data_IF_999266498018
#
_entry.id   IF_999266498018
#
_cell.length_a   1.000
_cell.length_b   1.000
_cell.length_c   1.000
_cell.angle_alpha   90.00
_cell.angle_beta   90.00
_cell.angle_gamma   90.00
#
_symmetry.space_group_name_H-M   'P 1'
#
loop_
_entity.id
_entity.type
_entity.pdbx_description
1 polymer ?
#
# COMPACT_ATOMS: atom_id res chain seq x y z
N UNK A 1 -4.77 -16.96 -7.70
CA UNK A 1 -3.59 -17.09 -7.83
C UNK A 1 -2.33 -16.62 -7.83
N UNK A 2 -1.80 -15.81 -9.15
CA UNK A 2 -0.86 -14.94 -9.04
C UNK A 2 -0.57 -14.01 -8.44
N UNK A 3 -2.10 -13.27 -8.01
CA UNK A 3 -2.29 -12.49 -7.36
C UNK A 3 -1.70 -12.62 -5.69
N UNK A 4 -1.90 -13.62 -5.26
CA UNK A 4 -1.29 -14.20 -4.13
C UNK A 4 -0.21 -14.36 -4.00
N UNK A 5 0.41 -15.10 -4.96
CA UNK A 5 2.18 -15.15 -5.15
C UNK A 5 2.73 -14.16 -5.02
N UNK A 6 2.21 -13.08 -5.96
CA UNK A 6 2.91 -11.63 -6.19
C UNK A 6 3.13 -10.60 -5.09
N UNK A 7 1.73 -11.22 -4.39
CA UNK A 7 1.52 -9.76 -3.68
C UNK A 7 1.81 -10.21 -2.01
N UNK A 8 1.48 -11.17 -1.49
CA UNK A 8 1.84 -12.77 -0.55
C UNK A 8 3.53 -13.18 -0.67
N UNK A 9 2.87 -13.80 -1.08
CA UNK A 9 3.90 -15.11 -1.44
C UNK A 9 5.51 -14.68 -1.67
N UNK A 10 5.49 -13.85 -2.34
CA UNK A 10 6.73 -13.08 -2.73
C UNK A 10 7.61 -12.48 -1.92
N UNK A 11 6.70 -11.40 -0.95
CA UNK A 11 6.64 -10.52 0.22
C UNK A 11 6.94 -11.39 1.25
N UNK A 12 6.87 -12.09 1.71
CA UNK A 12 7.15 -13.40 2.67
C UNK A 12 8.43 -13.93 2.26
N UNK A 13 8.53 -14.29 1.58
CA UNK A 13 9.71 -14.77 0.72
C UNK A 13 10.89 -13.95 1.20
N UNK A 14 10.91 -12.59 0.74
CA UNK A 14 11.87 -11.67 0.94
C UNK A 14 12.23 -11.68 2.41
N UNK A 15 11.07 -10.85 3.32
CA UNK A 15 10.98 -11.10 4.46
C UNK A 15 12.19 -12.34 5.08
N UNK A 16 12.05 -13.63 5.05
CA UNK A 16 12.27 -14.38 5.08
C UNK A 16 13.93 -14.47 4.86
N UNK A 17 14.28 -13.67 3.81
CA UNK A 17 15.70 -13.72 3.20
C UNK A 17 16.39 -12.64 4.13
N UNK A 18 15.90 -11.72 4.53
CA UNK A 18 16.41 -10.31 4.77
C UNK A 18 16.48 -10.07 6.25
N UNK A 19 15.41 -10.41 6.43
CA UNK A 19 14.48 -9.59 7.74
C UNK A 19 16.35 -9.90 9.37
N UNK A 20 16.62 -11.08 8.77
CA UNK A 20 17.81 -11.56 10.11
C UNK A 20 18.92 -10.94 10.44
N UNK A 21 19.16 -10.55 8.88
CA UNK A 21 20.65 -9.52 8.33
C UNK A 21 20.29 -7.81 8.61
N UNK A 22 18.92 -7.10 8.37
CA UNK A 22 18.62 -5.83 8.99
C UNK A 22 18.84 -5.42 9.92
N UNK A 23 19.75 -4.53 10.30
CA UNK A 23 20.07 -3.72 11.71
C UNK A 23 19.12 -2.99 12.24
N UNK A 24 19.17 -2.34 13.33
CA UNK A 24 18.40 -1.37 13.97
C UNK A 24 18.24 -0.13 13.34
N UNK A 25 17.10 0.43 13.16
CA UNK A 25 17.04 2.21 12.07
C UNK A 25 16.47 1.36 10.76
N UNK A 26 16.47 0.41 10.59
CA UNK A 26 15.70 -0.22 9.01
C UNK A 26 14.34 -0.21 9.40
N UNK A 27 13.48 -0.73 7.90
CA UNK A 27 12.28 -0.47 7.93
C UNK A 27 11.55 -1.47 6.82
N UNK A 28 10.75 -1.73 7.12
CA UNK A 28 9.73 -2.59 6.05
C UNK A 28 8.41 -1.98 5.66
N UNK A 29 8.14 -1.09 4.60
CA UNK A 29 7.27 -0.35 4.13
C UNK A 29 6.35 -1.47 3.68
N UNK A 30 5.55 -1.96 3.84
CA UNK A 30 4.45 -2.55 2.63
C UNK A 30 3.35 -1.61 2.00
N UNK A 31 3.41 -1.83 0.55
CA UNK A 31 2.65 -1.00 -0.07
C UNK A 31 0.68 -1.66 -0.11
N UNK A 32 -0.01 -1.26 0.15
CA UNK A 32 -0.92 -1.64 0.12
C UNK A 32 -2.12 -0.84 -1.33
N UNK A 33 -3.44 -0.96 -0.59
CA UNK A 33 -4.45 -0.08 -1.22
C UNK A 33 -5.58 0.33 -0.92
N UNK A 34 -6.39 1.26 -1.06
CA UNK A 34 -7.67 1.06 -0.27
C UNK A 34 -8.50 0.18 0.00
N UNK A 35 -8.03 -1.16 -1.25
CA UNK A 35 -9.33 -2.27 -0.99
C UNK A 35 -7.81 -3.56 -0.01
N UNK A 36 -7.19 -2.81 0.38
CA UNK A 36 -6.64 -3.39 2.07
C UNK A 36 -7.85 -3.20 2.91
N UNK A 37 -8.64 -3.08 3.33
CA UNK A 37 -9.38 -2.63 4.42
C UNK A 37 -10.95 -2.12 3.64
N UNK A 38 -11.16 -2.34 2.38
CA UNK A 38 -12.09 -2.16 2.33
C UNK A 38 -12.67 -3.18 0.83
N UNK A 39 -13.79 -3.55 0.23
CA UNK A 39 -14.47 -4.08 -0.97
C UNK A 39 -15.04 -3.44 -1.97
N UNK A 40 -14.81 -3.78 -3.61
CA UNK A 40 -15.95 -3.35 -4.09
C UNK A 40 -15.97 -5.02 -5.12
N UNK A 41 -17.21 -4.51 -6.18
CA UNK A 41 -17.92 -5.91 -6.78
C UNK A 41 -16.56 -6.56 -7.50
N UNK A 42 -16.65 -7.67 -7.63
CA UNK A 42 -15.75 -8.35 -8.96
C UNK A 42 -14.06 -8.57 -8.96
N UNK A 43 -13.71 -7.84 -7.32
CA UNK A 43 -12.47 -8.02 -7.26
C UNK A 43 -11.76 -8.63 -6.08
N UNK A 44 -12.29 -9.81 -6.03
CA UNK A 44 -12.67 -10.93 -4.94
C UNK A 44 -10.50 -11.18 -4.72
N UNK A 45 -9.96 -12.03 -5.76
CA UNK A 45 -8.22 -12.06 -5.20
C UNK A 45 -7.59 -11.16 -5.25
N UNK A 46 -7.88 -9.91 -6.06
CA UNK A 46 -6.85 -8.35 -5.18
C UNK A 46 -7.48 -7.90 -3.70
N UNK A 47 -8.90 -7.88 -3.86
CA UNK A 47 -9.28 -7.52 -2.55
C UNK A 47 -8.28 -8.64 -1.03
N UNK A 48 -8.71 -9.97 -1.30
CA UNK A 48 -7.76 -10.98 -0.63
C UNK A 48 -6.45 -10.58 -0.34
N UNK A 49 -6.07 -10.54 -1.60
CA UNK A 49 -4.35 -10.18 -1.66
C UNK A 49 -4.16 -8.88 -0.79
N UNK A 50 -4.88 -7.65 -1.01
CA UNK A 50 -4.76 -6.30 -0.26
C UNK A 50 -4.66 -6.85 0.94
N UNK A 51 -6.03 -7.37 1.52
CA UNK A 51 -6.39 -7.63 2.89
C UNK A 51 -5.39 -8.53 3.92
N UNK A 52 -4.39 -9.36 2.78
CA UNK A 52 -3.20 -9.99 3.37
C UNK A 52 -2.42 -9.34 3.77
N UNK A 53 -2.49 -8.47 3.37
CA UNK A 53 -1.52 -7.36 3.34
C UNK A 53 -0.98 -6.69 4.58
N UNK A 54 -2.09 -6.29 5.15
CA UNK A 54 -2.36 -5.30 6.54
C UNK A 54 -1.94 -6.40 7.37
N UNK A 55 -2.33 -8.04 7.00
CA UNK A 55 -2.06 -9.26 8.45
C UNK A 55 -0.58 -8.98 8.40
N UNK A 56 -0.02 -9.21 7.01
CA UNK A 56 1.84 -9.31 7.29
C UNK A 56 2.27 -8.00 7.83
N UNK A 57 1.81 -7.14 7.53
CA UNK A 57 2.81 -5.80 8.36
C UNK A 57 2.35 -5.79 9.56
N UNK A 58 1.19 -6.41 10.29
CA UNK A 58 0.70 -6.38 11.41
C UNK A 58 1.49 -7.13 12.02
N UNK A 59 1.87 -8.80 11.62
CA UNK A 59 2.51 -9.86 11.88
C UNK A 59 4.15 -9.23 11.85
N UNK A 60 4.34 -9.11 11.29
CA UNK A 60 6.14 -8.38 11.26
C UNK A 60 6.31 -7.87 11.81
N UNK A 61 5.05 -6.34 12.48
CA UNK A 61 5.66 -5.48 13.05
C UNK A 61 5.91 -6.35 14.79
N UNK A 62 5.00 -7.21 15.33
CA UNK A 62 4.96 -7.96 16.46
C UNK A 62 6.62 -8.94 16.09
N UNK A 63 6.51 -9.67 15.04
CA UNK A 63 7.95 -10.66 14.85
C UNK A 63 8.77 -9.52 15.72
N UNK A 64 9.04 -8.28 15.20
CA UNK A 64 10.34 -7.22 14.88
C UNK A 64 10.07 -6.85 16.23
N UNK A 65 9.35 -6.70 17.38
CA UNK A 65 9.44 -6.24 18.71
C UNK A 65 10.85 -6.72 19.54
N UNK A 66 11.85 -5.38 19.53
CA UNK A 66 12.40 -5.56 20.67
C UNK A 66 14.12 -5.16 19.28
N UNK A 67 13.76 -5.34 18.10
CA UNK A 67 14.74 -5.42 17.20
C UNK A 67 15.32 -3.64 16.35
N UNK A 68 14.32 -2.44 16.84
CA UNK A 68 15.15 -1.08 16.64
C UNK A 68 14.65 -1.03 15.22
N UNK A 69 13.02 -1.97 14.98
CA UNK A 69 12.82 -2.00 13.05
C UNK A 69 11.48 -1.80 13.19
N UNK A 70 11.16 -0.61 12.23
CA UNK A 70 9.95 -0.38 12.16
C UNK A 70 9.06 -0.99 10.64
N UNK A 71 7.78 -1.05 10.99
CA UNK A 71 7.05 -1.39 9.75
C UNK A 71 5.63 -0.58 9.34
N UNK A 72 5.72 -0.67 8.74
CA UNK A 72 4.25 0.35 8.18
C UNK A 72 3.24 -0.03 6.79
N UNK A 73 1.85 0.29 6.93
CA UNK A 73 1.55 -0.17 5.18
C UNK A 73 1.09 1.19 4.86
N UNK A 74 1.32 1.47 3.59
CA UNK A 74 0.88 2.61 2.97
C UNK A 74 -0.28 2.19 2.06
N UNK A 75 -1.09 2.70 1.89
CA UNK A 75 -2.11 2.76 0.90
C UNK A 75 -2.69 3.64 0.21
N UNK A 76 -2.48 3.44 -0.91
CA UNK A 76 -2.39 4.49 -1.75
C UNK A 76 -4.13 4.77 -2.55
N UNK A 77 -4.27 5.55 -2.52
CA UNK A 77 -5.57 5.86 -3.88
C UNK A 77 -5.53 5.58 -5.14
N UNK A 78 -6.10 6.46 -5.99
CA UNK A 78 -5.47 6.22 -7.46
C UNK A 78 -4.89 7.44 -8.02
N UNK A 79 -3.42 6.64 -8.16
CA UNK A 79 -2.31 7.09 -8.12
C UNK A 79 -1.77 7.26 -9.86
N UNK A 80 -1.34 8.09 -10.07
CA UNK A 80 -1.12 8.06 -12.13
C UNK A 80 0.36 7.40 -12.65
N UNK A 81 -0.65 6.25 -12.68
CA UNK A 81 0.54 5.07 -13.27
C UNK A 81 0.29 4.70 -14.40
N UNK A 82 1.21 4.30 -15.12
CA UNK A 82 1.07 3.23 -16.24
C UNK A 82 0.05 2.33 -16.14
N UNK A 83 0.09 1.39 -15.07
CA UNK A 83 -0.91 0.27 -14.60
C UNK A 83 -2.49 1.07 -14.49
N UNK A 84 -2.46 2.14 -14.00
CA UNK A 84 -3.80 2.83 -13.54
C UNK A 84 -4.09 3.20 -15.28
N UNK A 85 -3.03 3.92 -15.88
CA UNK A 85 -3.64 4.19 -16.65
C UNK A 85 -4.71 3.35 -18.12
N UNK A 86 -3.66 2.03 -18.36
CA UNK A 86 -3.70 1.17 -19.16
C UNK A 86 -4.71 0.55 -18.52
N UNK A 87 -5.28 0.69 -17.41
CA UNK A 87 -6.80 0.34 -16.82
C UNK A 87 -8.13 0.99 -17.18
N UNK A 88 -7.57 1.94 -16.97
CA UNK A 88 -8.61 3.25 -17.53
C UNK A 88 -9.13 3.06 -18.99
N UNK A 89 -7.76 2.92 -19.96
CA UNK A 89 -7.89 3.06 -20.96
C UNK A 89 -7.71 4.53 -21.58
N UNK A 90 -7.87 4.80 -23.10
CA UNK A 90 -8.15 6.31 -23.39
C UNK A 90 -9.48 7.46 -23.09
N UNK A 91 -10.01 6.89 -22.15
CA UNK A 91 -11.69 7.36 -21.72
C UNK A 91 -11.22 8.62 -20.44
N UNK A 92 -11.38 10.61 -21.22
CA UNK A 92 -11.32 11.66 -20.20
C UNK A 92 -12.25 11.51 -19.56
N UNK A 93 -13.51 10.72 -19.41
CA UNK A 93 -14.60 10.74 -18.72
C UNK A 93 -14.28 9.69 -17.58
N UNK A 94 -14.06 9.04 -17.57
CA UNK A 94 -13.78 7.68 -16.84
C UNK A 94 -12.18 8.33 -15.67
N UNK A 95 -11.48 9.33 -16.31
CA UNK A 95 -10.20 9.87 -15.58
C UNK A 95 -10.52 10.64 -15.03
N UNK A 96 -12.03 11.24 -15.44
CA UNK A 96 -12.55 12.68 -14.48
C UNK A 96 -13.23 11.80 -13.05
N UNK A 97 -14.29 11.37 -13.54
CA UNK A 97 -14.99 10.61 -12.59
C UNK A 97 -14.12 10.14 -11.17
N UNK A 98 -13.03 9.56 -11.76
CA UNK A 98 -11.96 8.63 -10.68
C UNK A 98 -11.30 10.16 -9.74
N UNK A 99 -10.87 10.66 -10.56
CA UNK A 99 -10.38 11.95 -10.03
C UNK A 99 -11.23 12.99 -8.79
N UNK A 100 -12.84 12.52 -9.64
CA UNK A 100 -13.55 13.41 -8.69
C UNK A 100 -14.19 12.44 -7.75
N UNK A 101 -13.41 11.66 -7.21
CA UNK A 101 -13.94 11.07 -5.91
C UNK A 101 -13.22 11.28 -4.82
N UNK A 102 -11.94 12.12 -4.79
CA UNK A 102 -11.56 12.90 -3.68
C UNK A 102 -11.58 14.56 -3.83
N UNK A 103 -11.24 15.04 -2.86
CA UNK A 103 -11.29 16.73 -2.49
C UNK A 103 -11.18 17.15 -3.77
N UNK A 104 -9.50 16.88 -4.12
CA UNK A 104 -8.72 17.85 -4.76
C UNK A 104 -8.95 17.57 -6.54
N UNK A 105 -9.92 16.48 -6.71
CA UNK A 105 -10.22 16.14 -8.20
C UNK A 105 -9.14 16.02 -9.23
N UNK A 106 -8.35 15.39 -9.29
CA UNK A 106 -6.73 15.07 -9.51
C UNK A 106 -6.44 13.13 -9.18
N UNK A 107 -5.89 13.16 -9.45
CA UNK A 107 -4.85 11.71 -9.51
C UNK A 107 -3.70 11.82 -8.44
N UNK A 108 -3.28 10.91 -7.71
CA UNK A 108 -2.26 11.43 -6.96
C UNK A 108 -0.90 11.51 -7.66
N UNK A 109 -0.21 12.03 -7.90
CA UNK A 109 1.37 11.98 -8.54
C UNK A 109 2.15 10.78 -7.98
N UNK A 110 2.95 10.25 -8.55
CA UNK A 110 3.78 9.07 -7.73
C UNK A 110 4.77 9.55 -6.64
N UNK A 111 5.11 10.45 -7.24
CA UNK A 111 6.05 11.28 -6.29
C UNK A 111 5.64 11.92 -4.95
N UNK A 112 4.51 12.50 -4.72
CA UNK A 112 3.90 12.18 -3.52
C UNK A 112 3.78 10.73 -2.36
N UNK A 113 3.29 9.81 -3.22
CA UNK A 113 3.40 8.58 -2.77
C UNK A 113 4.86 8.59 -2.46
N UNK A 114 6.06 8.24 -3.15
CA UNK A 114 7.44 7.97 -2.91
C UNK A 114 7.85 8.90 -1.85
N UNK A 115 7.17 10.03 -1.68
CA UNK A 115 7.81 11.15 -0.32
C UNK A 115 7.46 10.96 0.88
N UNK A 116 5.83 10.07 0.63
CA UNK A 116 5.35 10.09 2.17
C UNK A 116 5.95 8.39 2.54
N UNK A 117 6.70 7.57 2.00
CA UNK A 117 7.41 6.28 1.80
C UNK A 117 8.84 6.68 2.63
N UNK A 118 9.30 7.74 1.81
CA UNK A 118 10.81 8.48 2.76
C UNK A 118 10.38 8.76 4.21
N UNK A 119 8.76 9.62 4.12
CA UNK A 119 8.34 10.11 5.50
C UNK A 119 8.70 8.92 6.57
N UNK A 120 7.91 7.98 6.19
CA UNK A 120 7.37 7.09 6.67
C UNK A 120 8.66 5.88 7.14
N UNK A 121 9.73 6.20 6.51
CA UNK A 121 10.96 5.35 6.67
C UNK A 121 11.75 6.22 8.48
N UNK A 122 11.64 7.81 7.76
CA UNK A 122 12.72 8.83 8.87
C UNK A 122 11.18 8.53 10.40
N UNK A 123 10.33 8.17 10.14
CA UNK A 123 9.46 8.41 11.41
C UNK A 123 9.33 6.90 11.76
N UNK A 124 9.89 6.19 12.95
CA UNK A 124 9.48 5.30 13.55
C UNK A 124 8.09 5.10 14.50
N UNK A 125 8.04 6.21 15.08
CA UNK A 125 6.32 6.43 16.36
C UNK A 125 5.06 6.16 15.11
N UNK A 126 5.14 5.67 13.56
CA UNK A 126 4.31 5.08 13.03
C UNK A 126 4.30 3.66 12.81
N UNK A 127 4.89 3.09 13.67
CA UNK A 127 5.68 1.48 14.00
C UNK A 127 3.96 0.74 13.84
N UNK A 128 3.74 0.24 12.82
CA UNK A 128 2.51 -1.28 12.82
C UNK A 128 1.16 -0.48 12.32
N UNK A 129 1.31 1.18 11.82
CA UNK A 129 0.17 1.95 11.27
C UNK A 129 -0.21 1.75 9.97
N UNK A 130 -1.24 1.57 9.49
CA UNK A 130 -2.30 1.89 8.28
C UNK A 130 -2.37 3.67 7.82
N UNK A 131 -1.39 3.81 6.59
CA UNK A 131 -1.31 5.01 6.54
C UNK A 131 -2.53 5.33 4.98
N UNK A 132 -3.13 5.66 4.82
CA UNK A 132 -4.49 6.16 3.79
C UNK A 132 -3.52 7.73 3.19
N UNK A 133 -3.05 7.04 2.15
CA UNK A 133 -2.74 8.40 1.26
C UNK A 133 -3.40 8.45 -0.44
N UNK A 134 -4.94 9.09 0.01
CA UNK A 134 -5.79 9.10 -1.19
C UNK A 134 -6.76 10.39 -1.58
N UNK A 135 -5.54 11.31 -0.82
CA UNK A 135 -6.63 12.98 -1.08
C UNK A 135 -8.15 13.18 -0.23
N UNK A 136 -8.55 12.05 0.64
CA UNK A 136 -9.84 12.06 0.94
C UNK A 136 -10.59 11.34 0.15
N UNK A 137 -10.11 10.61 -0.33
CA UNK A 137 -10.87 9.76 -1.48
C UNK A 137 -12.28 9.10 -0.55
N UNK A 138 -13.68 9.51 -1.47
CA UNK A 138 -14.79 9.37 -1.00
C UNK A 138 -14.72 8.13 -0.65
N UNK A 139 -15.53 7.82 0.91
CA UNK A 139 -16.20 6.33 1.20
C UNK A 139 -17.54 5.60 0.64
N UNK A 140 -17.62 4.73 0.21
CA UNK A 140 -18.77 4.11 -0.37
C UNK A 140 -19.09 2.94 0.83
#
# INVERSE_FOLDING_TARGET
KRQLQTNVIAANTLNQSLLSSMPAGSSVLYIGSTLSEKAVPGSFSYVISKHAVVGMMRATCQDLMGRGIHTALICPGFTDTEMLRTHLGSNPEVEQAIAGMNSFNRLIDPGEIAELIRWAHHNPVINGAVLHANLGQKEN
#
